data_IF_485211177175
#
_entry.id   IF_485211177175
#
_cell.length_a   1.000
_cell.length_b   1.000
_cell.length_c   1.000
_cell.angle_alpha   90.00
_cell.angle_beta   90.00
_cell.angle_gamma   90.00
#
_symmetry.space_group_name_H-M   'P 1'
#
loop_
_entity.id
_entity.type
_entity.pdbx_description
1 polymer ?
#
# COMPACT_ATOMS: atom_id res chain seq x y z
N UNK A 1 -25.26 17.29 0.65
CA UNK A 1 -24.62 16.27 0.48
C UNK A 1 -24.66 15.69 -0.59
N UNK A 2 -23.38 15.58 -1.76
CA UNK A 2 -23.30 14.95 -2.86
C UNK A 2 -23.91 13.59 -2.91
N UNK A 3 -24.95 12.86 -3.75
CA UNK A 3 -25.24 11.85 -3.93
C UNK A 3 -24.84 10.48 -4.76
N UNK A 4 -24.56 9.30 -5.00
CA UNK A 4 -24.31 8.45 -5.93
C UNK A 4 -25.05 8.83 -7.29
N UNK A 5 -26.28 9.11 -7.40
CA UNK A 5 -26.83 9.18 -8.65
C UNK A 5 -26.39 10.67 -9.46
N UNK A 6 -26.22 11.65 -8.21
CA UNK A 6 -25.55 13.06 -8.82
C UNK A 6 -24.49 12.51 -9.26
N UNK A 7 -23.27 12.12 -9.10
CA UNK A 7 -22.06 11.99 -9.50
C UNK A 7 -22.26 10.96 -10.69
N UNK A 8 -23.18 10.08 -10.71
CA UNK A 8 -23.42 9.16 -12.08
C UNK A 8 -24.07 9.98 -12.96
N UNK A 9 -24.77 11.33 -12.79
CA UNK A 9 -24.84 11.86 -13.70
C UNK A 9 -23.80 12.76 -14.58
N UNK A 10 -23.30 13.54 -13.16
CA UNK A 10 -21.98 14.15 -13.87
C UNK A 10 -21.05 13.53 -14.43
N UNK A 11 -21.04 12.09 -14.63
CA UNK A 11 -20.22 11.28 -14.69
C UNK A 11 -20.57 11.26 -16.12
N UNK A 12 -22.03 10.72 -16.45
CA UNK A 12 -22.52 10.96 -17.81
C UNK A 12 -22.18 12.49 -19.02
N UNK A 13 -22.65 12.93 -17.68
CA UNK A 13 -22.32 14.40 -18.42
C UNK A 13 -21.14 14.78 -19.42
N UNK A 14 -19.94 14.46 -18.80
CA UNK A 14 -18.69 14.41 -18.90
C UNK A 14 -18.14 13.17 -20.08
N UNK A 15 -18.97 12.38 -20.08
CA UNK A 15 -19.03 11.72 -21.44
C UNK A 15 -19.44 12.01 -22.38
N UNK A 16 -20.45 12.41 -22.61
CA UNK A 16 -21.55 13.18 -23.37
C UNK A 16 -20.61 14.07 -24.06
N UNK A 17 -20.12 15.23 -23.01
CA UNK A 17 -19.28 16.27 -23.68
C UNK A 17 -18.22 16.06 -24.71
N UNK A 18 -16.98 15.34 -23.65
CA UNK A 18 -16.05 14.56 -24.81
C UNK A 18 -16.04 13.22 -25.78
N UNK A 19 -17.63 12.69 -26.29
CA UNK A 19 -17.71 12.00 -26.77
C UNK A 19 -17.32 10.78 -26.91
N UNK A 20 -17.19 10.23 -25.83
CA UNK A 20 -16.74 9.14 -24.69
C UNK A 20 -18.09 7.72 -25.20
N UNK A 21 -18.23 6.67 -25.52
CA UNK A 21 -19.13 5.66 -25.26
C UNK A 21 -20.28 5.90 -23.79
N UNK A 22 -21.77 6.02 -23.93
CA UNK A 22 -22.14 6.00 -22.67
C UNK A 22 -22.75 4.51 -22.65
N UNK A 23 -21.81 4.28 -21.56
CA UNK A 23 -21.39 2.37 -21.01
C UNK A 23 -23.15 2.95 -19.65
N UNK A 24 -23.48 1.97 -19.66
CA UNK A 24 -24.29 1.92 -17.94
C UNK A 24 -23.32 0.97 -17.12
N UNK A 25 -23.48 2.03 -16.08
CA UNK A 25 -22.17 1.96 -14.52
C UNK A 25 -23.31 1.59 -13.75
N UNK A 26 -22.79 1.69 -12.29
CA UNK A 26 -23.25 1.64 -10.59
C UNK A 26 -22.25 2.02 -9.71
N UNK A 27 -22.94 2.83 -8.98
CA UNK A 27 -22.29 3.09 -7.90
C UNK A 27 -22.88 2.80 -6.59
N UNK A 28 -22.10 2.16 -5.64
CA UNK A 28 -22.83 1.65 -4.71
C UNK A 28 -22.88 2.51 -3.55
N UNK A 29 -21.66 3.68 -3.42
CA UNK A 29 -21.57 4.06 -2.47
C UNK A 29 -20.58 5.36 -2.48
N UNK A 30 -20.72 6.64 -2.37
CA UNK A 30 -19.85 7.84 -2.13
C UNK A 30 -19.15 7.54 -1.02
N UNK A 31 -18.24 8.35 -0.09
CA UNK A 31 -17.57 8.93 0.83
C UNK A 31 -16.86 9.57 0.63
N UNK A 32 -17.13 10.79 1.46
CA UNK A 32 -16.46 12.38 1.24
C UNK A 32 -15.27 12.57 1.87
N UNK A 33 -14.22 12.60 2.12
CA UNK A 33 -13.20 13.43 3.46
C UNK A 33 -13.59 14.78 3.26
N UNK A 34 -13.93 15.86 4.32
CA UNK A 34 -13.80 17.06 3.83
C UNK A 34 -12.64 17.89 4.41
N UNK A 35 -11.92 17.09 5.45
CA UNK A 35 -10.26 17.47 6.23
C UNK A 35 -9.67 17.08 4.96
N UNK A 36 -9.61 16.39 4.26
CA UNK A 36 -8.63 16.22 2.60
C UNK A 36 -9.39 16.87 1.84
N UNK A 37 -10.68 17.26 1.67
CA UNK A 37 -11.41 17.42 0.25
C UNK A 37 -11.36 16.34 -0.79
N UNK A 38 -11.59 15.04 -0.12
CA UNK A 38 -11.14 13.70 -1.11
C UNK A 38 -12.67 12.92 -1.13
N UNK A 39 -13.18 12.78 -2.77
CA UNK A 39 -14.25 11.84 -2.48
C UNK A 39 -13.81 10.38 -3.12
N UNK A 40 -14.41 9.77 -2.57
CA UNK A 40 -14.03 7.99 -2.79
C UNK A 40 -15.66 8.31 -3.28
N UNK A 41 -15.39 7.21 -4.58
CA UNK A 41 -16.50 6.09 -5.44
C UNK A 41 -16.18 4.99 -5.13
N UNK A 42 -17.23 4.32 -4.63
CA UNK A 42 -17.76 2.53 -4.11
C UNK A 42 -17.90 2.32 -5.84
N UNK A 43 -17.33 2.09 -6.67
CA UNK A 43 -18.43 1.22 -7.91
C UNK A 43 -18.73 -0.63 -7.63
N UNK A 44 -19.74 -0.88 -8.37
CA UNK A 44 -20.16 -2.40 -8.25
C UNK A 44 -18.66 -3.26 -8.63
N UNK A 45 -18.42 -2.53 -9.60
CA UNK A 45 -17.22 -3.76 -10.07
C UNK A 45 -16.23 -3.04 -11.07
N UNK A 46 -15.61 -3.49 -11.31
CA UNK A 46 -14.33 -3.27 -12.37
C UNK A 46 -14.83 -2.87 -13.42
N UNK A 47 -15.83 -3.11 -14.24
CA UNK A 47 -16.57 -2.84 -15.26
C UNK A 47 -16.47 -1.21 -14.90
N UNK A 48 -17.16 -0.89 -14.04
CA UNK A 48 -18.24 -0.09 -13.90
C UNK A 48 -16.90 0.94 -13.23
N UNK A 49 -16.15 0.97 -11.97
CA UNK A 49 -14.67 1.48 -12.11
C UNK A 49 -14.16 2.21 -13.51
N UNK A 50 -13.83 1.08 -14.16
CA UNK A 50 -13.50 1.69 -15.79
C UNK A 50 -14.26 2.69 -16.19
N UNK A 51 -15.73 2.73 -16.55
CA UNK A 51 -16.57 3.21 -16.50
C UNK A 51 -16.03 4.67 -15.95
N UNK A 52 -16.30 4.77 -15.03
CA UNK A 52 -16.35 5.75 -14.06
C UNK A 52 -14.65 6.93 -14.25
N UNK A 53 -13.59 6.02 -13.97
CA UNK A 53 -12.37 6.65 -14.61
C UNK A 53 -12.36 6.99 -16.05
N UNK A 54 -12.29 6.30 -16.79
CA UNK A 54 -11.94 6.18 -18.23
C UNK A 54 -10.87 6.05 -18.70
N UNK A 55 -10.71 7.39 -19.43
CA UNK A 55 -9.40 7.08 -19.75
C UNK A 55 -8.51 8.54 -18.68
N UNK A 56 -8.84 8.46 -17.45
CA UNK A 56 -8.69 9.11 -16.40
C UNK A 56 -8.88 11.00 -17.10
N UNK A 57 -9.38 11.29 -17.59
CA UNK A 57 -10.37 12.71 -18.27
C UNK A 57 -11.77 12.54 -17.27
N UNK A 58 -12.33 11.51 -17.18
CA UNK A 58 -13.71 11.77 -16.63
C UNK A 58 -13.19 11.90 -15.11
N UNK A 59 -12.56 11.29 -14.43
CA UNK A 59 -11.85 11.82 -13.20
C UNK A 59 -11.27 13.32 -12.63
N UNK A 60 -10.31 13.50 -13.36
CA UNK A 60 -10.14 14.88 -13.82
C UNK A 60 -11.25 16.17 -14.32
N UNK A 61 -12.21 15.97 -14.67
CA UNK A 61 -13.34 16.64 -14.95
C UNK A 61 -14.15 16.93 -14.01
N UNK A 62 -14.17 15.25 -13.19
CA UNK A 62 -15.58 15.41 -11.78
C UNK A 62 -14.68 15.86 -10.81
N UNK A 63 -13.01 15.91 -10.75
CA UNK A 63 -12.37 16.29 -9.56
C UNK A 63 -12.59 18.14 -9.98
N UNK A 64 -12.26 18.81 -11.32
CA UNK A 64 -13.04 20.12 -11.10
C UNK A 64 -14.08 20.65 -11.19
N UNK A 65 -15.41 19.88 -11.52
CA UNK A 65 -16.61 20.26 -11.70
C UNK A 65 -16.88 20.09 -9.82
N UNK A 66 -16.44 18.82 -9.43
CA UNK A 66 -16.97 19.05 -7.75
C UNK A 66 -16.41 19.67 -6.82
N UNK A 67 -15.27 20.89 -7.76
CA UNK A 67 -14.03 21.36 -6.43
C UNK A 67 -13.43 21.09 -5.18
N UNK A 68 -13.17 19.48 -5.69
CA UNK A 68 -12.60 18.79 -4.50
C UNK A 68 -11.04 18.23 -4.96
N UNK A 69 -10.16 17.83 -4.40
CA UNK A 69 -8.41 18.04 -4.34
C UNK A 69 -8.47 16.50 -5.41
N UNK A 70 -9.53 15.50 -4.59
CA UNK A 70 -8.95 14.29 -5.89
C UNK A 70 -10.38 13.26 -5.49
N UNK A 71 -10.54 13.01 -6.61
CA UNK A 71 -11.55 11.91 -6.89
C UNK A 71 -10.46 10.40 -7.15
N UNK A 72 -10.81 9.33 -6.03
CA UNK A 72 -10.34 7.70 -6.12
C UNK A 72 -11.57 7.36 -6.06
N UNK A 73 -11.19 6.16 -7.26
CA UNK A 73 -12.31 5.12 -7.69
C UNK A 73 -11.93 3.44 -6.62
N UNK A 74 -12.61 2.99 -6.09
CA UNK A 74 -12.91 1.74 -5.67
C UNK A 74 -13.52 0.86 -6.30
N UNK A 75 -13.58 -0.69 -6.44
CA UNK A 75 -14.78 -1.89 -6.53
C UNK A 75 -15.24 -1.99 -4.87
N UNK A 76 -16.26 -2.26 -4.97
CA UNK A 76 -16.61 -3.46 -3.55
C UNK A 76 -16.07 -4.04 -3.34
N UNK A 77 -15.92 -5.43 -4.42
CA UNK A 77 -14.46 -6.43 -3.91
C UNK A 77 -13.06 -6.44 -3.67
N UNK A 78 -12.78 -5.14 -4.24
CA UNK A 78 -11.16 -4.91 -3.65
C UNK A 78 -11.46 -4.16 -2.17
N UNK A 79 -12.33 -3.69 -1.88
CA UNK A 79 -12.70 -3.29 -0.09
C UNK A 79 -13.13 -4.01 0.51
N UNK A 80 -13.96 -5.07 0.06
CA UNK A 80 -14.07 -6.53 0.48
C UNK A 80 -12.61 -7.55 1.06
N UNK A 81 -11.83 -7.53 -0.12
CA UNK A 81 -10.95 -8.46 -0.03
C UNK A 81 -9.49 -7.62 1.08
N UNK A 82 -9.41 -6.61 1.11
CA UNK A 82 -9.23 -5.71 1.91
C UNK A 82 -9.52 -5.87 3.73
N UNK A 83 -10.94 -5.66 3.50
CA UNK A 83 -11.45 -6.81 5.27
C UNK A 83 -11.36 -7.69 5.41
N UNK A 84 -11.47 -8.94 4.33
CA UNK A 84 -10.93 -10.45 5.00
C UNK A 84 -9.60 -10.10 5.29
N UNK A 85 -8.00 -9.80 4.12
CA UNK A 85 -7.30 -9.52 4.85
C UNK A 85 -7.23 -9.08 6.43
N UNK A 86 -7.59 -7.57 6.49
CA UNK A 86 -7.45 -7.11 8.03
C UNK A 86 -7.87 -8.06 9.16
N UNK A 87 -9.37 -8.47 9.14
CA UNK A 87 -9.82 -9.37 9.64
C UNK A 87 -8.15 -10.84 10.59
N UNK A 88 -7.74 -11.41 9.24
CA UNK A 88 -6.59 -12.13 9.88
C UNK A 88 -5.87 -11.53 10.24
N UNK A 89 -5.87 -9.94 10.14
CA UNK A 89 -4.63 -9.65 10.63
C UNK A 89 -4.62 -8.89 12.25
N UNK A 90 -5.77 -9.00 12.20
CA UNK A 90 -6.53 -8.36 13.85
C UNK A 90 -6.26 -9.97 14.21
N UNK A 91 -6.78 -10.98 14.25
CA UNK A 91 -6.08 -12.18 15.02
C UNK A 91 -5.00 -12.29 15.26
N UNK A 92 -4.04 -12.39 14.03
CA UNK A 92 -2.70 -12.24 14.62
C UNK A 92 -1.86 -11.54 15.46
N UNK A 93 -2.86 -10.02 15.46
CA UNK A 93 -2.07 -9.18 15.96
C UNK A 93 -2.39 -9.60 17.57
N UNK A 94 -3.70 -9.71 17.57
CA UNK A 94 -4.12 -10.46 19.46
C UNK A 94 -3.73 -11.74 19.68
N UNK A 95 -3.13 -12.88 18.96
CA UNK A 95 -1.89 -13.99 19.06
C UNK A 95 -1.17 -14.00 19.49
N UNK A 96 -0.08 -12.74 18.77
CA UNK A 96 1.20 -12.09 18.76
C UNK A 96 1.81 -10.79 19.59
N UNK A 97 1.03 -10.36 20.58
CA UNK A 97 1.06 -9.03 21.08
C UNK A 97 1.34 -8.03 20.22
N UNK A 98 1.15 -7.75 19.24
CA UNK A 98 0.45 -6.67 18.36
C UNK A 98 -0.43 -5.85 18.98
N UNK A 99 -0.74 -5.94 19.86
CA UNK A 99 -2.25 -5.37 20.13
C UNK A 99 -2.39 -3.51 20.13
N UNK A 100 -0.64 -2.65 20.20
CA UNK A 100 -0.84 -1.23 19.69
C UNK A 100 -1.21 -1.34 18.22
N UNK A 101 -1.17 -2.45 17.47
CA UNK A 101 -1.44 -2.13 15.85
C UNK A 101 -3.27 -2.29 15.91
N UNK A 102 -3.82 -2.70 16.72
CA UNK A 102 -5.10 -3.07 16.79
C UNK A 102 -6.07 -1.60 16.31
N UNK A 103 -5.69 -0.41 16.91
CA UNK A 103 -6.39 0.93 16.13
C UNK A 103 -5.85 1.26 15.16
N UNK A 104 -4.91 0.99 14.55
CA UNK A 104 -5.08 1.27 12.51
C UNK A 104 -5.39 0.04 11.97
N UNK A 105 -5.58 -1.29 12.58
CA UNK A 105 -6.22 -2.12 11.52
C UNK A 105 -7.75 -2.24 11.49
N UNK A 106 -8.21 -1.63 13.17
CA UNK A 106 -9.74 -1.02 13.16
C UNK A 106 -9.94 0.26 12.11
N UNK A 107 -9.26 1.24 12.07
CA UNK A 107 -9.54 2.73 11.18
C UNK A 107 -9.20 1.91 9.36
N UNK A 108 -8.51 0.90 8.91
CA UNK A 108 -8.49 0.46 8.11
C UNK A 108 -9.96 -0.63 7.76
N UNK A 109 -9.90 -1.30 8.37
CA UNK A 109 -11.37 -1.62 8.53
C UNK A 109 -12.58 -0.81 7.80
N UNK A 110 -12.85 0.33 7.95
CA UNK A 110 -13.41 1.56 7.65
C UNK A 110 -12.83 2.48 6.84
N UNK A 111 -11.60 2.40 6.07
CA UNK A 111 -11.45 2.81 5.11
C UNK A 111 -12.33 2.24 3.64
N UNK A 112 -12.16 3.41 2.51
CA UNK A 112 -12.11 4.99 2.38
C UNK A 112 -12.68 5.99 3.67
N UNK A 113 -12.02 6.92 3.92
CA UNK A 113 -10.83 7.73 3.89
C UNK A 113 -10.02 6.55 4.80
N UNK A 114 -8.99 7.16 4.96
CA UNK A 114 -7.58 6.19 5.95
C UNK A 114 -7.21 7.59 7.05
N UNK A 115 -7.89 6.81 8.05
CA UNK A 115 -7.43 7.74 9.24
C UNK A 115 -6.95 7.44 10.34
N UNK A 116 -5.58 7.00 10.05
CA UNK A 116 -4.91 6.80 11.16
C UNK A 116 -4.55 7.19 12.22
N UNK A 117 -4.92 6.36 13.65
CA UNK A 117 -4.82 6.88 14.91
C UNK A 117 -3.35 7.31 15.30
N UNK A 118 -3.04 8.06 16.15
CA UNK A 118 -1.52 7.62 16.98
C UNK A 118 -1.09 6.78 17.65
N UNK A 119 -0.13 6.29 17.33
CA UNK A 119 0.22 4.94 18.11
C UNK A 119 1.37 5.44 18.85
N UNK A 120 1.43 5.64 20.29
CA UNK A 120 2.61 5.71 20.90
C UNK A 120 3.88 4.88 20.75
N UNK A 121 5.10 5.69 20.81
CA UNK A 121 6.66 5.30 20.22
C UNK A 121 7.06 4.49 21.49
N UNK A 122 7.21 3.82 21.70
CA UNK A 122 7.36 2.70 22.96
C UNK A 122 8.31 1.65 22.51
N UNK A 123 7.93 1.00 21.42
CA UNK A 123 8.23 -0.81 20.56
C UNK A 123 9.92 -0.06 19.91
N UNK A 124 11.04 -1.08 20.38
CA UNK A 124 12.06 -1.22 19.38
C UNK A 124 12.12 -2.26 18.30
N UNK A 125 12.28 -1.89 17.43
CA UNK A 125 12.94 -2.76 16.18
C UNK A 125 13.42 -2.70 15.16
N UNK A 126 13.38 -3.64 14.26
CA UNK A 126 14.54 -3.41 12.95
C UNK A 126 13.34 -2.92 11.98
N UNK A 127 13.88 -2.33 10.53
CA UNK A 127 13.21 -2.28 9.42
C UNK A 127 14.27 -2.95 8.66
N UNK A 128 14.48 -3.52 7.98
CA UNK A 128 14.67 -4.17 6.78
C UNK A 128 14.13 -3.08 5.29
N UNK A 129 15.43 -2.87 4.56
CA UNK A 129 15.00 -1.73 3.45
C UNK A 129 14.89 -3.04 3.00
N UNK A 130 13.50 -2.88 1.58
CA UNK A 130 13.14 -3.67 0.22
C UNK A 130 12.74 -2.51 -0.71
N UNK A 131 12.33 -3.01 -1.65
CA UNK A 131 11.80 -2.36 -2.71
C UNK A 131 11.09 -1.21 -2.55
N UNK A 132 10.28 -1.12 -1.27
CA UNK A 132 9.79 0.03 -0.66
C UNK A 132 10.06 0.51 0.47
N UNK A 133 11.32 0.64 0.39
CA UNK A 133 12.57 1.30 1.57
C UNK A 133 11.46 2.22 2.28
N UNK A 134 11.42 3.34 1.58
CA UNK A 134 10.56 4.36 2.33
C UNK A 134 9.15 4.40 3.20
N UNK A 135 8.49 3.45 2.50
CA UNK A 135 6.82 2.90 2.75
C UNK A 135 7.39 2.32 4.52
N UNK A 136 8.32 1.05 4.34
CA UNK A 136 8.76 0.64 5.47
C UNK A 136 9.14 1.46 6.59
N UNK A 137 10.01 2.39 6.11
CA UNK A 137 10.21 3.72 7.18
C UNK A 137 9.61 4.33 7.70
N UNK A 138 8.43 4.83 6.58
CA UNK A 138 7.32 5.57 7.19
C UNK A 138 6.41 4.71 8.15
N UNK A 139 6.36 3.63 7.67
CA UNK A 139 5.68 2.23 8.74
C UNK A 139 6.09 2.14 10.04
N UNK A 140 7.18 1.94 10.32
CA UNK A 140 7.64 1.94 11.33
C UNK A 140 7.57 3.13 12.09
N UNK A 141 7.75 4.61 11.65
CA UNK A 141 7.29 5.53 12.74
C UNK A 141 5.93 5.59 12.84
N UNK A 142 4.87 5.13 11.77
CA UNK A 142 3.27 4.98 11.68
C UNK A 142 2.37 3.61 12.98
N UNK A 143 3.71 3.01 12.96
CA UNK A 143 3.34 2.21 14.20
C UNK A 143 3.61 2.46 15.43
N UNK A 144 4.81 3.71 15.79
CA UNK A 144 5.16 3.61 17.28
C UNK A 144 6.57 2.64 17.83
N UNK A 145 7.15 2.50 16.09
CA UNK A 145 8.30 1.29 16.26
C UNK A 145 9.49 2.31 16.21
N UNK A 146 10.54 2.46 17.37
CA UNK A 146 12.02 3.32 17.43
C UNK A 146 13.03 1.92 16.43
N UNK A 147 12.92 1.93 15.39
CA UNK A 147 13.60 1.24 14.25
C UNK A 147 14.54 1.98 13.86
N UNK A 148 15.80 0.48 14.06
CA UNK A 148 16.97 0.65 13.25
C UNK A 148 16.79 0.06 11.88
N UNK A 149 17.52 1.14 10.98
CA UNK A 149 16.95 0.95 9.53
C UNK A 149 18.48 -0.40 9.22
N UNK A 150 18.40 -1.40 8.41
CA UNK A 150 19.13 -2.04 7.72
C UNK A 150 19.33 -1.99 6.46
N UNK A 151 20.20 -2.73 5.21
CA UNK A 151 19.34 -3.00 3.85
C UNK A 151 20.82 -3.22 3.25
N UNK A 152 20.55 -4.14 2.08
CA UNK A 152 21.34 -4.45 1.47
C UNK A 152 22.63 -3.45 1.00
N UNK A 153 24.03 -3.28 0.98
CA UNK A 153 24.98 -2.58 0.57
C UNK A 153 24.61 -1.64 -0.54
N UNK A 154 24.61 -0.13 -1.06
CA UNK A 154 24.34 0.63 -1.92
C UNK A 154 22.97 0.39 -2.69
N UNK A 155 22.50 -0.13 -1.52
CA UNK A 155 20.79 0.12 -2.83
C UNK A 155 20.24 1.09 -2.53
N UNK A 156 20.16 1.88 -1.44
CA UNK A 156 19.18 2.94 -0.79
C UNK A 156 20.06 3.78 -0.41
N UNK A 157 21.06 4.64 -1.36
CA UNK A 157 22.48 5.87 -1.42
C UNK A 157 21.48 6.93 -0.69
N UNK A 158 20.14 7.24 -0.85
CA UNK A 158 19.18 8.87 0.08
C UNK A 158 19.02 8.21 1.01
N UNK A 159 19.02 6.97 1.77
CA UNK A 159 18.22 7.07 3.35
C UNK A 159 19.58 6.35 4.11
N UNK A 160 19.69 6.85 5.22
CA UNK A 160 20.22 6.57 6.50
C UNK A 160 19.79 5.13 6.67
N UNK A 161 20.76 4.09 6.71
CA UNK A 161 20.63 2.83 7.13
C UNK A 161 22.35 1.99 7.08
N UNK A 162 22.26 1.44 8.20
CA UNK A 162 23.25 0.43 8.73
C UNK A 162 23.30 -0.73 7.43
N UNK A 163 24.32 -0.57 6.24
CA UNK A 163 24.47 -1.34 5.41
C UNK A 163 25.56 -3.00 5.64
N UNK A 164 24.62 -4.14 5.03
CA UNK A 164 24.83 -5.35 5.49
C UNK A 164 25.09 -5.68 3.77
N UNK A 165 26.47 -6.81 3.56
CA UNK A 165 27.18 -7.52 2.33
C UNK A 165 26.01 -8.67 2.56
N UNK A 166 24.74 -8.42 1.62
CA UNK A 166 24.02 -9.35 1.46
C UNK A 166 23.94 -9.58 -0.07
N UNK A 167 23.26 -10.47 -0.46
CA UNK A 167 22.44 -10.65 -1.97
C UNK A 167 21.51 -9.24 -2.21
N UNK A 168 21.73 -9.06 -3.46
CA UNK A 168 21.03 -8.05 -4.32
C UNK A 168 19.36 -8.75 -4.18
N UNK A 169 19.07 -10.22 -4.33
CA UNK A 169 18.24 -10.49 -4.04
C UNK A 169 17.01 -10.42 -3.02
N UNK A 170 18.06 -10.02 -2.22
CA UNK A 170 17.25 -9.43 -0.41
C UNK A 170 16.84 -8.10 -0.52
N UNK A 171 17.04 -7.39 -1.32
CA UNK A 171 16.29 -6.35 -2.21
C UNK A 171 14.67 -5.95 -2.45
N UNK A 172 14.16 -6.94 -3.25
CA UNK A 172 12.93 -7.33 -3.23
C UNK A 172 12.14 -8.74 -2.02
N UNK A 173 12.91 -10.14 -1.66
CA UNK A 173 12.80 -11.27 -1.53
C UNK A 173 13.96 -11.08 0.15
N UNK A 174 13.44 -10.85 1.08
CA UNK A 174 14.23 -10.29 2.56
C UNK A 174 14.36 -11.85 3.06
N UNK A 175 15.84 -11.86 3.68
CA UNK A 175 15.71 -13.70 4.12
C UNK A 175 15.75 -13.55 5.56
N UNK A 176 14.19 -14.49 5.95
CA UNK A 176 14.01 -14.23 7.27
C UNK A 176 14.42 -15.15 8.28
N UNK A 177 15.20 -16.20 7.74
CA UNK A 177 16.65 -16.82 8.83
C UNK A 177 17.76 -15.76 9.67
N UNK A 178 17.82 -14.87 8.30
CA UNK A 178 19.15 -14.50 9.04
C UNK A 178 18.61 -12.52 9.74
N UNK A 179 17.29 -12.46 9.11
CA UNK A 179 16.76 -11.08 10.12
C UNK A 179 15.83 -11.50 11.82
N UNK A 180 15.45 -12.74 11.32
CA UNK A 180 15.97 -13.59 12.78
C UNK A 180 16.84 -13.50 13.62
N UNK A 181 17.80 -14.06 13.33
CA UNK A 181 19.51 -13.47 14.22
C UNK A 181 19.71 -12.16 14.26
N UNK A 182 19.99 -10.96 12.87
CA UNK A 182 19.86 -10.14 13.84
C UNK A 182 18.51 -9.44 14.80
N UNK A 183 17.43 -9.70 14.93
CA UNK A 183 16.59 -9.04 15.82
C UNK A 183 17.36 -9.76 17.06
N UNK A 184 17.67 -10.77 16.87
CA UNK A 184 18.47 -11.74 18.59
C UNK A 184 19.32 -10.96 18.98
N UNK A 185 20.25 -10.58 18.17
CA UNK A 185 21.60 -10.00 18.09
C UNK A 185 21.38 -8.80 18.58
N UNK A 186 20.55 -7.60 17.65
CA UNK A 186 19.54 -6.64 18.56
C UNK A 186 19.45 -6.16 19.88
N UNK A 187 18.66 -7.99 20.07
CA UNK A 187 17.71 -7.36 21.87
C UNK A 187 16.39 -6.88 21.22
N UNK A 188 15.62 -7.10 19.52
CA UNK A 188 14.47 -6.61 19.40
C UNK A 188 13.47 -7.74 18.82
N UNK A 189 12.16 -7.50 19.10
CA UNK A 189 10.95 -8.29 18.97
C UNK A 189 10.46 -8.13 17.96
N UNK A 190 10.76 -6.55 16.72
CA UNK A 190 9.73 -6.94 15.68
C UNK A 190 10.79 -6.12 14.48
N UNK A 191 10.50 -6.84 13.71
CA UNK A 191 11.42 -7.10 12.05
C UNK A 191 9.89 -6.55 11.43
N UNK A 192 10.36 -5.42 10.30
CA UNK A 192 9.15 -5.05 9.26
C UNK A 192 10.04 -5.10 7.86
N UNK A 193 9.89 -5.37 6.87
CA UNK A 193 10.24 -6.22 5.90
C UNK A 193 9.24 -6.36 5.04
N UNK A 194 9.52 -6.74 3.65
CA UNK A 194 8.36 -7.22 2.68
C UNK A 194 8.76 -8.70 2.41
N UNK A 195 8.35 -9.69 3.82
CA UNK A 195 8.02 -10.63 3.89
C UNK A 195 7.01 -11.18 3.22
N UNK A 196 6.82 -12.28 2.72
CA UNK A 196 5.49 -13.56 1.93
C UNK A 196 4.62 -13.17 3.11
N UNK A 197 4.34 -13.76 4.46
CA UNK A 197 3.40 -13.70 5.69
C UNK A 197 4.18 -12.72 6.64
N UNK A 198 2.75 -12.52 7.57
CA UNK A 198 3.57 -12.37 9.00
C UNK A 198 3.48 -13.59 9.67
N UNK A 199 5.02 -13.90 10.47
CA UNK A 199 5.21 -14.71 10.84
C UNK A 199 6.00 -14.38 12.34
N UNK A 200 5.43 -15.16 13.76
CA UNK A 200 6.07 -15.20 15.34
C UNK A 200 6.98 -16.52 15.19
N UNK A 201 8.60 -15.92 15.08
CA UNK A 201 9.32 -17.16 15.37
C UNK A 201 10.27 -16.89 16.31
N UNK A 202 9.97 -17.48 17.29
CA UNK A 202 10.76 -17.41 19.01
C UNK A 202 9.48 -16.15 19.10
N UNK A 203 10.42 -15.25 19.97
CA UNK A 203 9.87 -14.14 20.41
C UNK A 203 10.05 -12.82 19.05
N UNK A 204 10.49 -13.23 18.19
CA UNK A 204 10.36 -11.88 17.04
C UNK A 204 9.02 -12.01 15.94
N UNK A 205 8.91 -11.25 15.96
CA UNK A 205 7.49 -10.96 15.01
C UNK A 205 7.90 -10.48 14.09
N UNK A 206 8.18 -11.00 12.69
CA UNK A 206 8.42 -10.80 11.31
C UNK A 206 7.31 -10.30 10.89
N UNK A 207 6.78 -8.84 10.15
CA UNK A 207 5.75 -8.53 9.66
C UNK A 207 6.37 -7.23 8.58
N UNK A 208 4.81 -7.78 7.39
CA UNK A 208 4.82 -6.91 6.29
C UNK A 208 3.98 -6.33 6.27
N UNK A 209 4.31 -4.85 6.96
CA UNK A 209 3.14 -3.62 6.72
C UNK A 209 1.92 -3.70 5.79
N UNK A 210 2.72 -3.84 4.43
CA UNK A 210 1.85 -3.96 3.47
C UNK A 210 0.92 -4.95 2.80
N UNK A 211 1.72 -6.18 2.98
CA UNK A 211 0.14 -7.27 3.30
C UNK A 211 -0.73 -7.10 4.37
N UNK A 212 0.00 -6.98 5.28
CA UNK A 212 -0.52 -6.95 6.81
C UNK A 212 -1.98 -5.91 6.64
N UNK A 213 -1.61 -4.87 6.61
CA UNK A 213 -2.45 -3.88 6.07
C UNK A 213 -3.33 -4.24 4.84
N UNK A 214 -3.00 -4.63 3.54
CA UNK A 214 -3.57 -4.68 2.13
C UNK A 214 -3.50 -3.32 1.50
N UNK A 215 -2.36 -3.01 1.65
CA UNK A 215 -2.05 -1.66 0.60
C UNK A 215 -1.46 -1.93 -0.31
N UNK A 216 -2.39 -1.53 -1.37
CA UNK A 216 -1.28 -1.60 -2.95
C UNK A 216 -0.72 -0.21 -2.84
N UNK A 217 0.30 -0.47 -3.72
CA UNK A 217 1.86 0.09 -4.10
C UNK A 217 1.26 1.54 -5.19
N UNK A 218 0.50 1.71 -5.37
CA UNK A 218 -0.50 3.01 -5.79
C UNK A 218 -0.74 3.70 -4.19
N UNK A 219 -1.13 3.15 -3.89
CA UNK A 219 -1.80 3.84 -2.08
C UNK A 219 -0.36 4.37 -1.30
N UNK A 220 0.63 3.02 -1.31
CA UNK A 220 1.67 3.29 -0.93
C UNK A 220 2.49 4.98 -1.27
N UNK A 221 2.95 4.72 -2.59
CA UNK A 221 3.19 6.00 -3.19
C UNK A 221 2.43 6.79 -2.71
N UNK A 222 1.19 7.55 -2.86
CA UNK A 222 0.76 8.36 -2.09
C UNK A 222 0.86 8.54 -0.97
N UNK A 223 0.72 7.80 -0.32
CA UNK A 223 1.29 8.11 1.61
C UNK A 223 2.16 8.01 1.89
N UNK A 224 3.71 7.77 1.26
CA UNK A 224 4.38 7.72 1.67
C UNK A 224 5.99 8.13 0.33
N UNK A 225 5.45 7.99 -0.36
CA UNK A 225 6.23 8.59 -1.60
C UNK A 225 6.89 7.34 -1.98
N UNK A 226 7.92 7.47 -3.29
CA UNK A 226 8.70 6.12 -3.90
C UNK A 226 10.12 6.18 -3.74
N UNK A 227 10.75 5.10 -3.50
CA UNK A 227 12.33 5.35 -3.19
C UNK A 227 12.11 3.89 -4.38
N UNK A 228 13.25 3.88 -5.36
CA UNK A 228 14.01 2.94 -5.87
C UNK A 228 15.33 2.34 -5.75
N UNK A 229 15.70 0.95 -5.58
CA UNK A 229 16.94 0.86 -5.31
C UNK A 229 18.23 1.52 -6.56
N UNK A 230 19.38 1.42 -5.81
CA UNK A 230 20.48 1.66 -7.14
C UNK A 230 20.97 1.40 -7.69
N UNK A 231 20.98 -0.70 -6.77
CA UNK A 231 21.82 -1.41 -7.62
C UNK A 231 20.57 -2.74 -7.10
N UNK A 232 20.26 -3.90 -8.25
CA UNK A 232 19.33 -4.91 -8.27
C UNK A 232 19.40 -5.49 -9.32
N UNK A 233 18.66 -6.84 -9.42
CA UNK A 233 18.84 -7.67 -9.83
C UNK A 233 17.58 -7.42 -11.25
N UNK A 234 18.02 -7.49 -12.58
CA UNK A 234 16.17 -7.47 -13.65
C UNK A 234 15.42 -8.66 -13.42
N UNK A 235 15.99 -9.74 -13.07
CA UNK A 235 15.24 -11.00 -12.64
C UNK A 235 14.46 -10.68 -11.64
N UNK A 236 15.10 -10.66 -10.51
CA UNK A 236 14.36 -10.76 -9.14
C UNK A 236 13.35 -9.54 -9.12
N UNK A 237 13.31 -8.26 -9.93
CA UNK A 237 12.51 -6.78 -10.23
C UNK A 237 11.75 -7.74 -10.78
N UNK A 238 11.64 -8.60 -11.98
CA UNK A 238 10.81 -9.01 -12.80
C UNK A 238 9.67 -9.77 -11.97
N UNK A 239 10.18 -10.95 -11.23
CA UNK A 239 9.39 -12.46 -10.33
C UNK A 239 8.64 -10.86 -8.94
N UNK A 240 9.31 -9.93 -8.45
CA UNK A 240 8.98 -9.39 -7.51
C UNK A 240 7.72 -8.33 -7.82
N UNK A 241 7.47 -8.14 -9.43
CA UNK A 241 6.39 -7.36 -9.86
C UNK A 241 5.39 -8.21 -10.10
N UNK A 242 5.55 -9.85 -10.73
CA UNK A 242 4.85 -10.66 -11.29
C UNK A 242 4.24 -11.11 -10.01
N UNK A 243 4.63 -10.71 -8.81
CA UNK A 243 4.02 -11.36 -7.62
C UNK A 243 3.29 -10.66 -6.87
N UNK A 244 3.71 -9.13 -7.09
CA UNK A 244 2.89 -7.90 -6.50
C UNK A 244 1.93 -7.56 -7.15
N UNK A 245 1.77 -7.93 -8.53
CA UNK A 245 0.67 -7.97 -9.26
C UNK A 245 -0.29 -9.02 -9.32
N UNK A 246 0.44 -10.22 -8.91
CA UNK A 246 -0.49 -11.55 -8.93
C UNK A 246 -1.11 -11.83 -7.60
N UNK A 247 -1.02 -11.04 -6.59
CA UNK A 247 -1.53 -10.83 -5.10
C UNK A 247 -2.37 -9.59 -5.52
N UNK A 248 -2.72 -8.77 -6.34
CA UNK A 248 -3.25 -8.16 -6.37
C UNK A 248 -2.85 -6.45 -5.44
N UNK A 249 -1.63 -6.10 -5.38
CA UNK A 249 -0.80 -5.08 -4.38
C UNK A 249 -0.33 -4.39 -5.36
N UNK A 250 -0.65 -4.12 -6.62
CA UNK A 250 0.54 -3.58 -8.00
C UNK A 250 -0.71 -4.10 -9.26
N UNK A 251 -1.24 -2.34 -9.23
CA UNK A 251 -1.98 -2.81 -10.88
C UNK A 251 -1.07 -2.82 -11.96
N UNK A 252 -1.25 -3.96 -13.03
CA UNK A 252 -0.27 -4.35 -14.09
C UNK A 252 0.21 -3.10 -14.79
N UNK A 253 -0.57 -2.09 -14.56
CA UNK A 253 0.09 -0.86 -15.86
C UNK A 253 0.95 -0.24 -14.83
N UNK A 254 1.27 -0.15 -13.32
CA UNK A 254 2.19 -0.01 -12.49
C UNK A 254 3.10 -0.81 -12.54
N UNK A 255 3.62 -2.32 -12.70
CA UNK A 255 4.56 -3.43 -12.73
C UNK A 255 4.97 -3.23 -14.12
N UNK A 256 4.06 -3.07 -15.31
CA UNK A 256 4.93 -2.75 -16.81
C UNK A 256 5.45 -1.06 -16.62
N UNK A 257 5.35 -0.03 -15.94
CA UNK A 257 6.18 0.94 -15.88
C UNK A 257 7.50 0.67 -14.97
N UNK A 258 7.27 -0.08 -13.81
CA UNK A 258 8.66 -0.49 -13.11
C UNK A 258 9.59 -1.38 -13.87
N UNK A 259 9.04 -2.61 -14.63
CA UNK A 259 9.78 -3.63 -15.12
C UNK A 259 10.86 -2.86 -16.35
N UNK A 260 9.95 -1.69 -16.59
CA UNK A 260 10.54 -0.65 -18.12
C UNK A 260 11.70 0.70 -17.72
N UNK A 261 11.54 0.65 -16.12
CA UNK A 261 12.30 1.23 -15.44
C UNK A 261 13.64 0.34 -15.34
N UNK A 262 13.46 -0.39 -14.45
CA UNK A 262 14.07 -1.57 -13.96
C UNK A 262 15.70 -1.83 -15.35
N UNK A 263 14.46 -1.98 -16.34
CA UNK A 263 15.24 -2.40 -18.07
C UNK A 263 15.99 -1.35 -18.50
N UNK A 264 15.93 -0.68 -18.14
CA UNK A 264 16.50 0.85 -18.93
C UNK A 264 17.54 1.50 -18.08
N UNK A 265 17.91 0.46 -16.74
CA UNK A 265 18.94 0.62 -16.19
C UNK A 265 20.36 -0.25 -16.18
#
# INVERSE_FOLDING_TARGET
>A
MITPEEVKELVIEIRKEHGLPISPFEIDEIRFDEEEEKLFIIAHDRTDKSVIIGSSLVIGKLKEMLGVKLVSVYTKLDLELKRMQLEKSLEFAEEHGLEFLIPIIEAELNFPPRKWPKVPGNREGIVFLTFNAVALLEFAKAFGINAEAYGVRYSFPKLPFNPLDRPWREIFFPNEDFLKRLAKESGTEIVLSEFEFPAKYDDVVMLNPIRFLRIGYFELKYLFGESRPAVFNKHDLLDYVVEMVGEGLMEATDGARIIRWGWKR
#
